data_IF_769932708692
#
_entry.id   IF_769932708692
#
_cell.length_a   1.000
_cell.length_b   1.000
_cell.length_c   1.000
_cell.angle_alpha   90.00
_cell.angle_beta   90.00
_cell.angle_gamma   90.00
#
_symmetry.space_group_name_H-M   'P 1'
#
loop_
_entity.id
_entity.type
_entity.pdbx_description
1 polymer ?
#
# COMPACT_ATOMS: atom_id res chain seq x y z
N UNK A 1 -11.55 -31.92 -13.53
CA UNK A 1 -11.55 -30.92 -12.89
C UNK A 1 -12.16 -30.03 -13.63
N UNK A 2 -13.63 -29.84 -12.86
CA UNK A 2 -14.28 -28.76 -13.38
C UNK A 2 -13.96 -27.39 -13.19
N UNK A 3 -12.95 -26.88 -13.42
CA UNK A 3 -12.47 -25.48 -13.24
C UNK A 3 -13.78 -24.47 -12.96
N UNK A 4 -14.40 -24.44 -13.58
CA UNK A 4 -15.41 -23.46 -14.05
C UNK A 4 -16.50 -23.04 -12.72
N UNK A 5 -17.07 -24.20 -12.03
CA UNK A 5 -17.48 -23.64 -11.02
C UNK A 5 -16.47 -23.38 -9.87
N UNK A 6 -15.39 -22.81 -9.85
CA UNK A 6 -14.53 -22.76 -9.09
C UNK A 6 -13.95 -21.21 -9.10
N UNK A 7 -14.21 -20.53 -10.18
CA UNK A 7 -13.19 -19.61 -10.82
C UNK A 7 -14.24 -18.71 -11.70
N UNK A 8 -14.57 -17.45 -10.77
CA UNK A 8 -15.94 -16.58 -11.09
C UNK A 8 -15.11 -15.15 -11.75
N UNK A 9 -15.69 -14.99 -13.27
CA UNK A 9 -15.50 -13.59 -13.53
C UNK A 9 -16.10 -12.53 -13.06
N UNK A 10 -15.82 -11.43 -12.65
CA UNK A 10 -16.53 -10.30 -11.99
C UNK A 10 -16.30 -8.79 -13.22
N UNK A 11 -16.92 -8.60 -14.22
CA UNK A 11 -17.01 -7.57 -15.05
C UNK A 11 -16.52 -6.37 -14.66
N UNK A 12 -16.92 -6.04 -13.58
CA UNK A 12 -16.93 -4.60 -12.19
C UNK A 12 -17.44 -4.61 -11.02
N UNK A 13 -17.68 -3.76 -10.50
CA UNK A 13 -18.28 -3.85 -9.35
C UNK A 13 -17.38 -3.08 -8.23
N UNK A 14 -17.79 -3.00 -7.07
CA UNK A 14 -17.03 -2.20 -6.23
C UNK A 14 -15.79 -3.19 -5.32
N UNK A 15 -14.77 -2.58 -5.42
CA UNK A 15 -13.46 -3.70 -5.03
C UNK A 15 -13.33 -3.62 -3.33
N UNK A 16 -13.93 -3.37 -2.76
CA UNK A 16 -14.51 -3.00 -1.45
C UNK A 16 -14.88 -4.83 -0.95
N UNK A 17 -16.31 -5.08 -1.64
CA UNK A 17 -17.37 -5.83 -1.66
C UNK A 17 -16.41 -7.15 -1.94
N UNK A 18 -15.58 -7.36 -2.95
CA UNK A 18 -14.77 -8.41 -2.99
C UNK A 18 -13.48 -8.41 -2.30
N UNK A 19 -12.62 -7.82 -1.39
CA UNK A 19 -11.92 -7.92 -0.62
C UNK A 19 -12.46 -8.40 0.49
N UNK A 20 -13.90 -7.70 1.38
CA UNK A 20 -14.37 -7.91 2.60
C UNK A 20 -13.99 -9.44 2.85
N UNK A 21 -14.52 -10.31 1.88
CA UNK A 21 -14.81 -11.86 2.12
C UNK A 21 -13.42 -12.52 1.97
N UNK A 22 -12.09 -11.95 1.38
CA UNK A 22 -11.10 -12.51 0.47
C UNK A 22 -10.06 -12.80 1.31
N UNK A 23 -9.70 -14.48 1.21
CA UNK A 23 -9.00 -15.06 2.13
C UNK A 23 -7.43 -14.39 2.07
N UNK A 24 -7.32 -14.37 0.95
CA UNK A 24 -6.14 -14.15 0.03
C UNK A 24 -6.22 -13.16 -1.16
N UNK A 25 -5.12 -12.32 -1.90
CA UNK A 25 -5.10 -11.88 -2.99
C UNK A 25 -3.99 -12.19 -3.71
N UNK A 26 -4.12 -12.11 -4.85
CA UNK A 26 -3.13 -12.47 -6.04
C UNK A 26 -3.14 -11.17 -6.54
N UNK A 27 -2.13 -10.69 -6.76
CA UNK A 27 -2.18 -9.47 -7.91
C UNK A 27 -0.36 -9.00 -8.53
N UNK A 28 -0.73 -8.75 -9.72
CA UNK A 28 0.78 -8.52 -11.05
C UNK A 28 1.59 -7.27 -10.05
N UNK A 29 0.94 -6.03 -10.13
CA UNK A 29 1.16 -4.50 -9.22
C UNK A 29 0.36 -4.08 -8.87
N UNK A 30 -1.24 -4.42 -8.90
CA UNK A 30 -1.88 -3.58 -8.77
C UNK A 30 -2.19 -2.49 -7.13
N UNK A 31 -2.76 -1.37 -7.12
CA UNK A 31 -3.34 -0.64 -6.27
C UNK A 31 -4.28 -1.67 -5.18
N UNK A 32 -5.01 -2.10 -5.70
CA UNK A 32 -6.07 -3.37 -5.32
C UNK A 32 -5.21 -3.80 -4.14
N UNK A 33 -3.95 -4.55 -3.97
CA UNK A 33 -2.78 -5.38 -3.24
C UNK A 33 -3.01 -4.09 -2.12
N UNK A 34 -2.61 -3.40 -2.41
CA UNK A 34 -2.81 -1.81 -0.92
C UNK A 34 -3.55 -1.96 -0.23
N UNK A 35 -5.09 -2.01 -0.87
CA UNK A 35 -6.48 -1.91 -0.07
C UNK A 35 -6.73 -3.37 0.69
N UNK A 36 -5.67 -4.59 0.14
CA UNK A 36 -5.72 -5.59 0.54
C UNK A 36 -5.06 -5.61 2.02
N UNK A 37 -3.98 -5.59 1.86
CA UNK A 37 -2.81 -4.90 2.94
C UNK A 37 -3.15 -4.36 4.12
N UNK A 38 -4.02 -3.18 3.84
CA UNK A 38 -4.69 -2.31 4.65
C UNK A 38 -5.71 -2.85 5.70
N UNK A 39 -6.36 -3.96 4.71
CA UNK A 39 -7.39 -5.08 5.46
C UNK A 39 -6.86 -6.12 6.14
N UNK A 40 -5.59 -5.94 6.51
CA UNK A 40 -4.84 -7.94 6.86
C UNK A 40 -4.87 -8.60 5.99
N UNK A 41 -5.06 -8.42 4.80
CA UNK A 41 -5.26 -9.49 4.13
C UNK A 41 -4.26 -10.05 3.21
N UNK A 42 -3.85 -11.13 3.46
CA UNK A 42 -2.32 -11.82 2.63
C UNK A 42 -2.53 -11.37 0.86
N UNK A 43 -1.49 -10.97 1.12
CA UNK A 43 -0.80 -10.58 -0.43
C UNK A 43 0.56 -10.90 -1.16
N UNK A 44 -0.13 -11.48 -2.22
CA UNK A 44 0.99 -12.19 -2.67
C UNK A 44 1.12 -11.41 -4.09
N UNK A 45 2.51 -10.60 -4.58
CA UNK A 45 2.30 -9.91 -5.86
C UNK A 45 3.42 -10.79 -7.06
N UNK A 46 2.77 -11.01 -8.09
CA UNK A 46 3.73 -11.89 -9.33
C UNK A 46 4.89 -10.64 -9.98
N UNK A 47 4.87 -8.86 -10.03
CA UNK A 47 5.52 -8.35 -10.61
C UNK A 47 5.84 -7.33 -9.24
N UNK A 48 6.40 -6.57 -10.04
CA UNK A 48 7.22 -5.24 -9.26
C UNK A 48 5.87 -4.58 -8.70
N UNK A 49 5.19 -4.13 -7.58
CA UNK A 49 4.55 -3.15 -7.00
C UNK A 49 5.35 -2.27 -6.15
N UNK A 50 5.28 -1.26 -5.49
CA UNK A 50 5.81 -0.01 -4.59
C UNK A 50 5.43 -0.80 -3.11
N UNK A 51 4.76 -1.33 -3.27
CA UNK A 51 4.34 -2.15 -2.01
C UNK A 51 5.09 -3.71 -1.42
N UNK A 52 5.22 -4.11 -2.49
CA UNK A 52 6.07 -5.15 -2.78
C UNK A 52 7.83 -5.36 -1.81
N UNK A 53 7.30 -5.50 -0.32
CA UNK A 53 8.60 -5.61 0.70
C UNK A 53 8.45 -6.74 1.24
N UNK A 54 9.07 -7.82 1.84
CA UNK A 54 9.33 -8.76 2.42
C UNK A 54 8.33 -8.86 3.78
N UNK A 55 8.29 -7.79 4.07
CA UNK A 55 7.31 -7.87 5.18
C UNK A 55 5.84 -7.69 5.40
N UNK A 56 5.33 -7.18 4.08
CA UNK A 56 3.89 -6.58 3.77
C UNK A 56 3.33 -8.11 2.47
N UNK A 57 4.63 -8.69 1.84
CA UNK A 57 3.65 -9.63 0.97
C UNK A 57 4.22 -10.47 0.89
N UNK A 58 3.87 -11.66 0.29
CA UNK A 58 3.91 -13.01 0.54
C UNK A 58 5.77 -13.76 -0.53
N UNK A 59 6.68 -14.48 0.02
CA UNK A 59 7.54 -14.60 -0.59
C UNK A 59 7.31 -15.89 -1.02
N UNK A 60 6.40 -16.82 -0.95
CA UNK A 60 5.95 -17.79 -0.56
C UNK A 60 5.86 -18.22 -2.47
N UNK A 61 5.97 -19.62 -2.74
CA UNK A 61 5.78 -19.83 -3.57
C UNK A 61 4.15 -19.63 -4.23
N UNK A 62 3.27 -20.15 -4.71
CA UNK A 62 2.21 -19.53 -5.32
C UNK A 62 1.22 -20.69 -4.67
N UNK A 63 1.54 -22.40 -4.75
CA UNK A 63 1.03 -23.40 -4.32
C UNK A 63 0.80 -22.83 -2.85
N UNK A 64 2.13 -23.07 -1.89
CA UNK A 64 2.37 -22.55 -0.82
C UNK A 64 1.46 -21.53 -0.38
N UNK A 65 1.28 -20.40 -0.86
CA UNK A 65 0.74 -19.08 -0.75
C UNK A 65 -0.91 -19.55 -0.62
N UNK A 66 -1.43 -20.38 -1.65
CA UNK A 66 -2.68 -21.15 -1.73
C UNK A 66 -2.99 -21.66 -0.29
N UNK A 67 -2.06 -22.58 -0.18
CA UNK A 67 -2.16 -23.91 0.79
C UNK A 67 -2.43 -23.28 1.96
N UNK A 68 -1.45 -21.96 2.57
CA UNK A 68 -1.73 -21.32 4.14
C UNK A 68 -0.94 -19.85 3.84
N UNK A 69 -1.87 -18.80 3.28
CA UNK A 69 -1.19 -17.79 3.31
C UNK A 69 -1.17 -16.97 4.89
N UNK A 70 -0.17 -16.22 4.86
CA UNK A 70 0.53 -15.75 5.92
C UNK A 70 0.22 -14.36 5.99
N UNK A 71 -0.45 -13.70 6.91
CA UNK A 71 -0.90 -12.56 7.22
C UNK A 71 0.08 -11.45 6.97
N UNK A 72 -0.30 -10.44 7.08
CA UNK A 72 0.71 -9.25 6.29
C UNK A 72 1.40 -8.89 7.82
N UNK A 73 3.06 -8.16 8.18
CA UNK A 73 3.25 -6.94 9.09
C UNK A 73 2.34 -5.95 9.07
N UNK A 74 1.21 -5.72 9.85
CA UNK A 74 0.22 -4.84 9.14
C UNK A 74 0.77 -3.79 9.61
N UNK A 75 1.26 -3.48 11.19
CA UNK A 75 1.81 -2.23 12.04
C UNK A 75 2.99 -2.07 10.72
N UNK A 76 3.79 -2.60 10.44
CA UNK A 76 4.88 -2.17 9.70
C UNK A 76 4.38 -1.34 8.26
N UNK A 77 3.44 -2.21 7.37
CA UNK A 77 2.45 -2.02 6.60
C UNK A 77 1.85 -0.53 6.51
N UNK A 78 1.45 -0.46 7.64
CA UNK A 78 0.55 1.28 8.34
C UNK A 78 1.61 2.26 7.94
N UNK A 79 2.61 2.00 8.62
CA UNK A 79 3.93 2.77 8.77
C UNK A 79 4.42 3.53 7.72
N UNK A 80 4.23 2.37 6.58
CA UNK A 80 4.77 2.35 5.18
C UNK A 80 3.93 3.01 4.57
N UNK A 81 2.26 3.18 4.83
CA UNK A 81 1.74 4.11 4.06
C UNK A 81 1.60 5.46 4.49
N UNK A 82 2.12 5.76 5.98
CA UNK A 82 2.21 6.87 6.57
C UNK A 82 3.07 7.53 5.79
N UNK A 83 4.68 7.22 5.89
CA UNK A 83 5.69 7.63 5.19
C UNK A 83 5.08 8.21 3.73
N UNK A 84 4.52 7.28 2.99
CA UNK A 84 3.73 7.75 1.60
C UNK A 84 2.97 8.47 0.95
N UNK A 85 2.20 8.86 2.91
CA UNK A 85 0.91 10.28 2.77
C UNK A 85 1.85 10.78 2.70
N UNK A 86 3.10 11.04 3.51
CA UNK A 86 3.78 12.33 3.92
C UNK A 86 5.11 12.71 2.84
N UNK A 87 5.28 11.84 2.16
CA UNK A 87 6.21 11.89 1.12
C UNK A 87 5.82 12.41 -0.29
N UNK A 88 4.89 11.26 -1.10
CA UNK A 88 4.90 10.96 -2.40
C UNK A 88 3.36 11.22 -3.25
N UNK A 89 2.74 10.80 -2.24
CA UNK A 89 1.19 10.58 -1.87
C UNK A 89 0.12 11.87 -1.27
N UNK A 90 -0.78 12.22 -2.10
CA UNK A 90 -1.57 13.20 -2.12
C UNK A 90 -3.15 12.90 -1.58
N UNK A 91 -3.59 12.95 -0.16
CA UNK A 91 -4.93 12.69 -0.10
C UNK A 91 -5.93 13.27 -0.45
N UNK A 92 -6.91 12.79 -0.98
CA UNK A 92 -8.14 13.32 -2.02
C UNK A 92 -8.49 12.33 -3.04
N UNK A 93 -9.10 13.45 -3.75
CA UNK A 93 -9.85 12.23 -5.06
C UNK A 93 -10.06 13.50 -6.36
N UNK A 94 -10.63 13.25 -7.49
CA UNK A 94 -11.25 14.08 -8.01
C UNK A 94 -12.21 13.61 -8.57
N UNK A 95 -12.95 12.91 -7.84
CA UNK A 95 -14.31 12.31 -8.20
C UNK A 95 -15.36 13.00 -7.62
N UNK A 96 -15.46 13.75 -6.05
CA UNK A 96 -16.01 14.37 -5.90
C UNK A 96 -15.73 15.97 -5.10
N UNK A 97 -16.68 17.11 -5.08
CA UNK A 97 -16.12 18.37 -4.79
C UNK A 97 -15.10 17.77 -3.42
N UNK A 98 -15.49 17.63 -2.07
CA UNK A 98 -14.57 17.02 -1.52
C UNK A 98 -13.09 17.13 -1.40
N UNK A 99 -13.29 15.61 -2.05
CA UNK A 99 -11.81 14.97 -2.44
C UNK A 99 -11.47 16.01 -3.20
N UNK A 100 -11.57 17.12 -4.14
CA UNK A 100 -10.52 17.96 -4.76
C UNK A 100 -10.16 18.85 -4.06
N UNK A 101 -11.16 19.37 -3.10
CA UNK A 101 -10.70 20.69 -1.85
C UNK A 101 -9.42 20.51 -1.72
N UNK A 102 -10.00 18.36 -1.20
CA UNK A 102 -8.26 17.84 0.29
C UNK A 102 -7.43 17.85 -0.39
N UNK A 103 -7.32 17.47 -1.51
CA UNK A 103 -6.16 17.48 -2.56
C UNK A 103 -5.39 18.78 -2.68
N UNK A 104 -5.94 19.88 -3.71
CA UNK A 104 -5.67 21.18 -4.13
C UNK A 104 -4.99 21.85 -2.78
N UNK A 105 -5.52 21.75 -1.33
CA UNK A 105 -4.69 22.05 -0.48
C UNK A 105 -3.69 21.55 0.32
N UNK A 106 -4.00 20.42 0.04
CA UNK A 106 -2.38 19.50 0.45
C UNK A 106 -1.48 19.28 -0.81
N UNK A 107 -2.17 19.64 -1.90
CA UNK A 107 -0.28 19.89 -2.97
C UNK A 107 -0.30 20.87 -3.18
N UNK A 108 -0.62 22.41 -2.73
CA UNK A 108 -0.38 23.86 -2.56
C UNK A 108 0.78 23.46 -1.61
N UNK A 109 0.31 22.86 -0.17
CA UNK A 109 1.01 23.11 0.58
C UNK A 109 2.88 22.53 0.33
N UNK A 110 2.35 21.07 -0.67
CA UNK A 110 3.64 20.50 -0.42
C UNK A 110 4.46 20.80 -1.62
N UNK A 111 3.92 21.92 -2.72
CA UNK A 111 4.37 22.14 -3.59
C UNK A 111 5.53 23.56 -3.60
N UNK A 112 4.95 23.96 -2.67
CA UNK A 112 5.54 25.52 -2.08
C UNK A 112 6.26 25.04 -0.86
N UNK A 113 6.63 23.64 -0.53
CA UNK A 113 7.39 23.48 0.63
C UNK A 113 8.64 23.51 0.13
N UNK A 114 9.63 24.55 0.85
CA UNK A 114 11.43 24.80 0.51
C UNK A 114 12.13 23.81 0.63
N UNK A 115 11.38 22.31 1.34
CA UNK A 115 12.60 21.71 1.13
C UNK A 115 11.81 20.43 0.42
N UNK A 116 12.63 19.39 -0.28
CA UNK A 116 11.87 18.07 -0.78
C UNK A 116 11.06 17.12 0.43
N UNK A 117 9.92 16.79 0.18
CA UNK A 117 8.83 16.11 0.64
C UNK A 117 10.15 14.71 1.77
N UNK A 118 10.65 14.13 0.98
CA UNK A 118 11.82 13.10 1.93
C UNK A 118 12.71 13.41 2.86
N UNK A 119 13.55 14.65 2.32
CA UNK A 119 14.24 15.84 2.77
C UNK A 119 13.58 16.09 4.61
N UNK A 120 12.48 17.02 3.99
CA UNK A 120 11.55 17.62 5.09
C UNK A 120 10.68 16.47 6.11
N UNK A 121 10.74 14.98 5.58
CA UNK A 121 10.05 13.96 6.03
C UNK A 121 11.72 13.06 6.93
N UNK A 122 12.80 13.45 6.75
CA UNK A 122 13.92 12.50 7.02
C UNK A 122 14.69 13.94 8.45
N UNK A 123 14.60 15.15 7.91
CA UNK A 123 14.73 16.28 8.81
C UNK A 123 13.59 16.44 10.14
N UNK A 124 12.94 15.61 10.12
CA UNK A 124 11.67 16.11 10.84
C UNK A 124 10.70 17.36 10.92
N UNK A 125 10.96 17.76 9.84
CA UNK A 125 10.04 19.26 9.56
C UNK A 125 8.56 18.68 8.98
N UNK A 126 8.20 17.50 8.72
CA UNK A 126 6.98 17.00 8.52
C UNK A 126 6.89 16.22 9.60
N UNK A 127 5.81 16.32 10.53
CA UNK A 127 5.66 16.14 12.03
C UNK A 127 5.30 14.02 11.94
N UNK A 128 6.47 13.52 12.24
CA UNK A 128 5.99 11.88 12.79
C UNK A 128 4.93 11.67 13.77
N UNK A 129 4.77 11.10 13.64
CA UNK A 129 4.32 9.74 14.54
C UNK A 129 5.38 8.91 15.23
N UNK A 130 6.22 9.53 16.29
CA UNK A 130 7.13 8.51 16.77
C UNK A 130 7.31 7.45 16.72
N UNK A 131 6.26 6.38 16.93
CA UNK A 131 6.25 5.40 16.65
C UNK A 131 6.18 4.47 15.17
N UNK A 132 5.91 5.19 14.39
CA UNK A 132 5.83 5.25 12.77
C UNK A 132 7.47 5.51 12.27
N UNK A 133 8.34 6.45 12.59
CA UNK A 133 8.99 7.51 12.13
C UNK A 133 10.39 6.03 12.16
N UNK A 134 10.72 4.85 13.11
CA UNK A 134 11.83 3.92 12.52
C UNK A 134 11.60 2.94 12.03
N UNK A 135 10.15 2.96 12.13
CA UNK A 135 9.50 0.99 11.03
C UNK A 135 9.61 1.85 9.47
N UNK A 136 9.19 3.07 9.35
CA UNK A 136 9.38 4.06 8.18
C UNK A 136 10.50 3.99 7.36
N UNK A 137 11.36 4.69 8.53
CA UNK A 137 13.34 4.75 8.05
C UNK A 137 13.76 3.17 7.81
N UNK A 138 13.38 2.13 8.44
CA UNK A 138 13.52 1.17 8.10
C UNK A 138 13.36 0.52 6.53
N UNK A 139 12.03 0.71 6.47
CA UNK A 139 11.83 0.74 4.83
C UNK A 139 11.77 1.18 4.16
N UNK A 140 12.49 2.89 3.84
CA UNK A 140 12.42 3.92 2.97
C UNK A 140 14.50 3.41 3.02
N UNK A 141 15.11 3.50 4.07
CA UNK A 141 16.49 2.53 3.57
C UNK A 141 16.35 1.45 3.03
N UNK A 142 15.43 0.11 2.67
CA UNK A 142 15.50 -1.11 2.55
C UNK A 142 14.90 -0.78 0.79
N UNK A 143 14.16 0.02 0.65
CA UNK A 143 13.96 1.01 -0.79
C UNK A 143 15.04 1.64 -1.32
N UNK A 144 16.08 2.56 -0.77
CA UNK A 144 17.53 2.89 -1.70
C UNK A 144 18.48 1.70 -1.44
N UNK A 145 18.42 1.14 -0.84
CA UNK A 145 19.56 -0.41 -1.05
C UNK A 145 19.00 -1.32 -2.20
N UNK A 146 17.89 -1.42 -2.67
CA UNK A 146 17.64 -2.16 -3.53
C UNK A 146 17.62 -1.94 -5.58
N UNK A 147 18.20 -0.13 -5.49
CA UNK A 147 18.71 -0.08 -6.59
C UNK A 147 20.30 -0.59 -7.18
#
# INVERSE_FOLDING_TARGET
FDINRRIHYLPGGKLAHVLDPALSVVTVNSTAGQQALWRGIPVKTLGKAIYNQNKFVSEQSLDAFFADPKAPNLPAYRAFRNFLLQTSQIPGGFYSKAGRQQAIARLAKKMFHPLDPYTAYLTGEIAHNKQDGLAALSAAAALVAAE
#
